data_IF_856737579636
#
_entry.id   IF_856737579636
#
_cell.length_a   1.000
_cell.length_b   1.000
_cell.length_c   1.000
_cell.angle_alpha   90.00
_cell.angle_beta   90.00
_cell.angle_gamma   90.00
#
_symmetry.space_group_name_H-M   'P 1'
#
loop_
_entity.id
_entity.type
_entity.pdbx_description
1 polymer ?
#
# COMPACT_ATOMS: atom_id res chain seq x y z
N UNK A 1 -0.83 6.68 8.01
CA UNK A 1 -1.88 7.23 9.10
C UNK A 1 -2.89 7.72 8.54
N UNK A 2 -3.71 8.14 9.85
CA UNK A 2 -5.22 9.29 9.30
C UNK A 2 -4.70 10.63 8.63
N UNK A 3 -3.36 10.81 9.64
CA UNK A 3 -3.26 12.10 8.79
C UNK A 3 -2.58 12.88 7.61
N UNK A 4 -1.37 11.69 7.51
CA UNK A 4 -1.11 11.62 6.00
C UNK A 4 -2.13 11.23 5.13
N UNK A 5 -2.85 10.31 5.27
CA UNK A 5 -4.00 9.94 4.50
C UNK A 5 -4.85 11.69 4.65
N UNK A 6 -4.84 12.38 5.21
CA UNK A 6 -5.86 13.35 4.79
C UNK A 6 -4.67 14.32 3.68
N UNK A 7 -3.73 14.16 4.12
CA UNK A 7 -2.88 15.09 2.96
C UNK A 7 -2.84 14.15 1.50
N UNK A 8 -2.77 13.32 2.13
CA UNK A 8 -2.94 12.71 -0.02
C UNK A 8 -4.33 12.73 -0.24
N UNK A 9 -5.39 12.75 0.34
CA UNK A 9 -6.56 13.65 -0.18
C UNK A 9 -6.57 14.88 -0.83
N UNK A 10 -5.84 15.96 -0.08
CA UNK A 10 -5.73 17.16 -0.53
C UNK A 10 -5.23 17.27 -1.61
N UNK A 11 -3.72 16.69 -1.79
CA UNK A 11 -2.64 16.38 -2.69
C UNK A 11 -3.90 15.86 -3.97
N UNK A 12 -4.74 14.50 -4.11
CA UNK A 12 -5.29 13.56 -5.21
C UNK A 12 -6.15 14.98 -5.67
N UNK A 13 -7.00 15.93 -4.79
CA UNK A 13 -7.63 16.96 -5.41
C UNK A 13 -7.07 17.98 -6.57
N UNK A 14 -5.67 18.57 -6.24
CA UNK A 14 -4.65 19.02 -6.92
C UNK A 14 -3.90 18.25 -7.81
N UNK A 15 -3.54 16.96 -7.84
CA UNK A 15 -3.20 15.96 -8.80
C UNK A 15 -3.76 14.70 -8.80
N UNK A 16 -4.71 14.67 -9.34
CA UNK A 16 -5.27 13.18 -9.25
C UNK A 16 -4.23 12.34 -9.77
N UNK A 17 -3.78 12.10 -10.71
CA UNK A 17 -2.61 11.37 -11.46
C UNK A 17 -1.83 11.03 -10.45
N UNK A 18 -1.79 11.45 -8.79
CA UNK A 18 -0.70 10.44 -7.99
C UNK A 18 -1.33 9.95 -7.44
N UNK A 19 -2.49 9.71 -6.77
CA UNK A 19 -2.99 8.54 -6.44
C UNK A 19 -2.60 6.80 -7.07
N UNK A 20 -2.36 6.74 -8.12
CA UNK A 20 -1.81 5.34 -8.48
C UNK A 20 0.04 5.03 -7.96
N UNK A 21 0.43 6.33 -7.68
CA UNK A 21 1.83 5.92 -7.11
C UNK A 21 1.96 5.83 -5.74
N UNK A 22 0.37 6.07 -5.01
CA UNK A 22 0.82 5.90 -3.92
C UNK A 22 0.27 4.44 -2.76
N UNK A 23 0.96 4.23 -1.71
CA UNK A 23 0.44 2.42 -1.37
C UNK A 23 0.03 3.10 0.36
N UNK A 24 -1.25 2.38 0.13
CA UNK A 24 -1.93 2.88 2.03
C UNK A 24 -1.52 1.49 2.68
N UNK A 25 -0.60 2.09 3.79
CA UNK A 25 -0.05 0.52 4.28
C UNK A 25 -1.17 0.23 4.93
N UNK A 26 -1.71 1.07 6.01
CA UNK A 26 -2.71 0.31 6.81
C UNK A 26 -3.83 1.04 7.11
N UNK A 27 -5.23 0.34 7.62
CA UNK A 27 -6.20 1.25 8.35
C UNK A 27 -6.19 1.06 9.81
N UNK A 28 -5.94 2.55 10.25
CA UNK A 28 -5.92 2.48 11.29
C UNK A 28 -7.03 2.30 12.19
N UNK A 29 -7.10 2.56 13.46
CA UNK A 29 -8.25 2.31 14.58
C UNK A 29 -9.35 3.65 14.56
N UNK A 30 -8.90 4.73 13.93
CA UNK A 30 -9.38 6.16 13.92
C UNK A 30 -10.91 5.86 12.90
N UNK A 31 -11.82 6.17 13.35
CA UNK A 31 -12.97 5.67 12.52
C UNK A 31 -13.00 6.82 11.26
N UNK A 32 -12.24 7.96 11.36
CA UNK A 32 -12.40 9.04 10.35
C UNK A 32 -11.36 8.12 8.73
N UNK A 33 -10.06 7.26 9.58
CA UNK A 33 -9.79 6.80 8.35
C UNK A 33 -10.13 5.87 7.13
N UNK A 34 -11.09 5.15 7.91
CA UNK A 34 -11.89 4.18 7.30
C UNK A 34 -12.40 4.87 6.02
N UNK A 35 -13.26 6.12 6.71
CA UNK A 35 -13.81 6.70 5.86
C UNK A 35 -13.13 7.03 4.75
N UNK A 36 -11.72 7.96 4.89
CA UNK A 36 -11.37 8.72 3.91
C UNK A 36 -10.35 7.69 3.21
N UNK A 37 -10.08 6.54 3.55
CA UNK A 37 -9.71 5.50 2.58
C UNK A 37 -11.04 4.58 1.23
N UNK A 38 -12.06 4.46 2.40
CA UNK A 38 -13.22 4.26 1.51
C UNK A 38 -13.49 5.23 0.34
N UNK A 39 -13.50 6.79 0.46
CA UNK A 39 -13.69 7.66 -0.23
C UNK A 39 -12.79 8.06 -1.45
N UNK A 40 -11.30 7.76 -1.19
CA UNK A 40 -10.52 7.54 -2.26
C UNK A 40 -10.21 5.92 -2.92
N UNK A 41 -11.00 5.34 -2.57
CA UNK A 41 -11.36 3.81 -3.09
C UNK A 41 -10.21 3.35 -2.96
N UNK A 42 -9.43 3.72 -1.56
CA UNK A 42 -7.84 2.98 -1.42
C UNK A 42 -8.36 1.64 -0.77
N UNK A 43 -7.28 0.63 -1.22
CA UNK A 43 -7.13 -0.50 -0.06
C UNK A 43 -6.10 0.04 0.64
N UNK A 44 -6.26 -0.50 1.77
CA UNK A 44 -4.90 -0.36 2.71
C UNK A 44 -4.66 -2.21 2.81
N UNK A 45 -3.04 -2.43 3.04
CA UNK A 45 -2.63 -3.43 2.68
C UNK A 45 -2.80 -4.17 4.51
N UNK A 46 -2.67 -3.56 5.08
CA UNK A 46 -3.05 -4.26 6.86
C UNK A 46 -4.27 -3.36 7.65
N UNK A 47 -4.70 -4.32 8.14
CA UNK A 47 -6.04 -3.67 9.10
C UNK A 47 -5.13 -4.42 10.47
N UNK A 48 -4.57 -3.43 11.12
CA UNK A 48 -3.38 -3.21 12.34
C UNK A 48 -4.50 -3.25 13.79
N UNK A 49 -5.42 -2.51 13.57
CA UNK A 49 -6.13 -1.78 14.78
C UNK A 49 -5.36 -0.95 15.62
N UNK A 50 -4.05 -0.16 15.05
CA UNK A 50 -3.59 0.56 15.63
C UNK A 50 -3.63 2.03 15.53
N UNK A 51 -3.70 2.68 16.90
CA UNK A 51 -3.93 3.95 17.23
C UNK A 51 -2.58 4.68 17.09
N UNK A 52 -1.49 4.01 17.34
CA UNK A 52 -0.45 5.23 17.13
C UNK A 52 -0.01 5.83 15.52
N UNK A 53 0.59 6.72 14.94
CA UNK A 53 0.82 7.44 14.37
C UNK A 53 2.57 7.14 13.54
N UNK A 54 2.67 8.28 13.29
CA UNK A 54 4.51 8.38 13.43
C UNK A 54 4.91 7.11 12.40
N UNK A 55 3.99 6.85 11.23
CA UNK A 55 4.73 6.20 10.38
C UNK A 55 4.61 4.40 10.78
N UNK A 56 4.09 4.03 11.91
CA UNK A 56 4.14 2.71 12.61
C UNK A 56 3.07 1.68 11.45
N UNK A 57 2.55 1.94 11.06
CA UNK A 57 1.89 1.34 10.02
C UNK A 57 2.39 1.01 8.73
N UNK A 58 3.16 2.30 8.37
CA UNK A 58 4.00 2.25 6.82
C UNK A 58 5.21 0.83 7.36
N UNK A 59 5.67 1.14 7.98
CA UNK A 59 7.03 -0.07 9.39
C UNK A 59 6.36 -1.21 8.64
N UNK A 60 5.29 -1.54 9.62
CA UNK A 60 4.59 -2.76 9.19
C UNK A 60 4.56 -3.38 7.75
N UNK A 61 3.83 -2.51 6.78
CA UNK A 61 3.66 -2.36 5.56
C UNK A 61 5.16 -2.85 5.13
N UNK A 62 5.93 -2.17 5.36
CA UNK A 62 7.17 -2.27 4.23
C UNK A 62 8.36 -3.51 3.51
N UNK A 63 7.54 -4.43 4.96
CA UNK A 63 8.00 -6.18 4.89
C UNK A 63 7.20 -6.56 3.26
N UNK A 64 5.98 -6.23 3.37
CA UNK A 64 5.21 -6.90 2.18
C UNK A 64 5.31 -6.21 1.12
N UNK A 65 5.58 -4.37 1.18
CA UNK A 65 6.28 -4.44 -0.45
C UNK A 65 7.74 -4.53 -0.75
N UNK A 66 8.58 -4.57 0.01
CA UNK A 66 9.68 -5.17 -0.34
C UNK A 66 9.94 -6.20 -0.71
N UNK A 67 8.60 -7.69 0.00
CA UNK A 67 8.64 -8.99 -0.95
C UNK A 67 8.06 -9.18 -2.68
N UNK A 68 7.37 -7.93 -2.29
CA UNK A 68 6.90 -7.92 -3.68
C UNK A 68 7.30 -6.96 -4.48
N UNK A 69 7.94 -6.26 -4.02
CA UNK A 69 9.24 -6.01 -5.40
C UNK A 69 10.42 -6.94 -5.77
N UNK A 70 10.73 -7.83 -4.47
CA UNK A 70 11.76 -8.66 -4.59
C UNK A 70 11.39 -10.21 -5.57
N UNK A 71 9.27 -10.49 -5.69
CA UNK A 71 9.25 -11.10 -6.45
C UNK A 71 9.22 -11.09 -7.86
N UNK A 72 8.80 -9.62 -8.06
CA UNK A 72 8.92 -8.82 -9.20
C UNK A 72 10.39 -8.87 -10.15
N UNK A 73 11.15 -8.92 -9.24
CA UNK A 73 12.57 -8.54 -9.95
C UNK A 73 13.69 -10.07 -9.79
N UNK A 74 13.37 -10.73 -9.03
CA UNK A 74 14.00 -11.97 -8.86
C UNK A 74 13.39 -13.54 -9.31
N UNK A 75 11.81 -13.02 -9.35
CA UNK A 75 11.30 -14.48 -9.78
C UNK A 75 11.15 -14.98 -11.36
N UNK A 76 11.12 -15.83 -11.73
CA UNK A 76 10.88 -15.93 -13.66
C UNK A 76 9.88 -15.57 -13.64
N UNK A 77 9.60 -15.42 -14.86
CA UNK A 77 7.99 -15.25 -15.06
C UNK A 77 7.72 -16.85 -15.18
N UNK A 78 6.17 -16.86 -15.88
CA UNK A 78 5.49 -18.13 -15.67
C UNK A 78 6.45 -18.82 -17.12
N UNK A 79 6.27 -17.91 -18.09
CA UNK A 79 7.23 -18.87 -19.33
C UNK A 79 8.21 -18.94 -18.82
N UNK A 80 9.43 -18.37 -18.36
CA UNK A 80 10.66 -18.26 -18.07
C UNK A 80 10.35 -19.35 -17.40
N UNK A 81 10.07 -19.73 -16.67
CA UNK A 81 10.06 -21.14 -15.03
C UNK A 81 9.51 -22.06 -16.36
N UNK A 82 8.62 -22.48 -17.15
CA UNK A 82 8.35 -23.39 -17.80
C UNK A 82 9.20 -23.95 -18.88
N UNK A 83 9.41 -22.99 -19.21
CA UNK A 83 11.08 -23.06 -19.88
C UNK A 83 12.30 -24.17 -18.83
N UNK A 84 12.70 -23.38 -18.17
CA UNK A 84 13.07 -23.67 -16.99
C UNK A 84 13.10 -25.03 -17.01
N UNK A 85 11.74 -25.34 -16.13
CA UNK A 85 11.49 -26.44 -15.69
C UNK A 85 11.30 -27.83 -16.77
N UNK A 86 11.18 -27.29 -17.89
CA UNK A 86 11.00 -28.53 -18.96
C UNK A 86 12.39 -29.10 -19.61
N UNK A 87 13.30 -28.13 -19.50
CA UNK A 87 14.63 -28.20 -20.31
C UNK A 87 15.74 -27.79 -19.27
#
# INVERSE_FOLDING_TARGET
GFIVTNCGLVASRLYPEMLPYCIFGHCGDESGHKKILDYLHAEPLLHLGLRLGEGSGSVCAYPIVDSAVRMINEMHTFEQESITKYF
#
